data_IF_481081761115
#
_entry.id   IF_481081761115
#
_cell.length_a   1.000
_cell.length_b   1.000
_cell.length_c   1.000
_cell.angle_alpha   90.00
_cell.angle_beta   90.00
_cell.angle_gamma   90.00
#
_symmetry.space_group_name_H-M   'P 1'
#
loop_
_entity.id
_entity.type
_entity.pdbx_description
1 polymer ?
#
# COMPACT_ATOMS: atom_id res chain seq x y z
N UNK A 1 -29.51 -38.63 -2.33
CA UNK A 1 -28.77 -37.99 -1.09
C UNK A 1 -27.16 -37.64 -1.42
N UNK A 2 -26.87 -37.11 -1.16
CA UNK A 2 -25.60 -35.79 -1.75
C UNK A 2 -24.43 -36.81 -0.88
N UNK A 3 -23.78 -37.51 -1.41
CA UNK A 3 -22.55 -37.89 -1.56
C UNK A 3 -21.76 -37.12 -0.51
N UNK A 4 -20.57 -37.45 0.33
CA UNK A 4 -19.76 -37.03 0.84
C UNK A 4 -18.48 -36.51 0.52
N UNK A 5 -18.42 -35.33 -0.35
CA UNK A 5 -17.16 -34.94 -1.06
C UNK A 5 -16.09 -35.60 -0.71
N UNK A 6 -15.08 -36.58 -1.52
CA UNK A 6 -13.97 -36.74 -1.49
C UNK A 6 -12.44 -35.89 -0.79
N UNK A 7 -11.76 -35.95 -0.29
CA UNK A 7 -10.87 -35.01 -0.17
C UNK A 7 -9.58 -34.40 -0.98
N UNK A 8 -9.48 -35.46 -2.35
CA UNK A 8 -8.81 -35.24 -3.24
C UNK A 8 -9.83 -34.55 -4.40
N UNK A 9 -11.17 -35.01 -4.52
CA UNK A 9 -12.24 -34.07 -5.22
C UNK A 9 -11.98 -32.63 -4.85
N UNK A 10 -12.16 -32.03 -4.17
CA UNK A 10 -11.86 -31.19 -2.73
C UNK A 10 -10.84 -30.48 -3.33
N UNK A 11 -9.63 -31.07 -3.13
CA UNK A 11 -8.18 -30.72 -3.56
C UNK A 11 -8.13 -30.30 -5.23
N UNK A 12 -8.54 -31.23 -6.18
CA UNK A 12 -8.52 -31.11 -7.04
C UNK A 12 -9.50 -30.10 -7.98
N UNK A 13 -10.67 -29.30 -7.49
CA UNK A 13 -11.30 -28.24 -7.90
C UNK A 13 -10.66 -27.11 -7.53
N UNK A 14 -10.01 -27.19 -5.66
CA UNK A 14 -9.81 -26.07 -5.21
C UNK A 14 -8.30 -25.42 -5.89
N UNK A 15 -7.52 -26.49 -5.79
CA UNK A 15 -6.23 -26.31 -6.35
C UNK A 15 -5.70 -26.52 -7.38
N UNK A 16 -5.79 -27.35 -8.56
CA UNK A 16 -5.88 -27.62 -9.91
C UNK A 16 -6.46 -26.82 -10.58
N UNK A 17 -7.98 -26.66 -10.29
CA UNK A 17 -8.69 -26.30 -11.18
C UNK A 17 -9.40 -24.79 -10.46
N UNK A 18 -8.36 -24.43 -9.78
CA UNK A 18 -8.56 -22.91 -9.10
C UNK A 18 -9.99 -22.62 -8.62
N UNK A 19 -11.26 -23.32 -8.56
CA UNK A 19 -12.29 -22.79 -8.70
C UNK A 19 -12.55 -22.15 -7.16
N UNK A 20 -13.32 -20.87 -7.54
CA UNK A 20 -13.97 -20.35 -5.95
C UNK A 20 -14.87 -20.70 -5.81
N UNK A 21 -15.63 -21.24 -4.34
CA UNK A 21 -15.92 -21.68 -3.56
C UNK A 21 -17.77 -21.83 -3.68
N UNK A 22 -18.71 -20.36 -4.38
CA UNK A 22 -19.67 -20.38 -5.10
C UNK A 22 -19.47 -21.36 -6.36
N UNK A 23 -18.56 -21.21 -7.23
CA UNK A 23 -18.16 -22.44 -8.79
C UNK A 23 -18.22 -23.89 -7.99
N UNK A 24 -17.44 -24.24 -7.06
CA UNK A 24 -17.64 -25.75 -6.12
C UNK A 24 -19.14 -26.31 -5.79
N UNK A 25 -19.45 -25.09 -5.32
CA UNK A 25 -21.24 -25.08 -4.49
C UNK A 25 -21.66 -25.77 -5.74
N UNK A 26 -21.59 -25.00 -6.71
CA UNK A 26 -22.42 -25.13 -7.99
C UNK A 26 -22.14 -26.67 -8.73
N UNK A 27 -20.58 -27.01 -8.79
CA UNK A 27 -20.28 -28.16 -9.64
C UNK A 27 -20.58 -28.89 -8.75
N UNK A 28 -20.21 -29.53 -7.40
CA UNK A 28 -20.76 -30.35 -6.29
C UNK A 28 -22.17 -30.54 -6.13
N UNK A 29 -22.74 -29.62 -6.43
CA UNK A 29 -24.33 -29.19 -5.91
C UNK A 29 -24.46 -28.96 -4.65
N UNK A 30 -23.35 -28.95 -3.92
CA UNK A 30 -22.90 -28.34 -1.67
C UNK A 30 -23.54 -27.16 -2.00
N UNK A 31 -24.09 -26.61 -0.50
CA UNK A 31 -24.40 -25.88 0.07
C UNK A 31 -22.25 -25.45 0.61
N UNK A 32 -22.33 -24.01 0.28
CA UNK A 32 -20.95 -23.11 0.70
C UNK A 32 -20.37 -23.92 1.77
N UNK A 33 -21.49 -23.45 3.14
CA UNK A 33 -20.54 -24.00 4.56
C UNK A 33 -20.71 -25.31 4.45
N UNK A 34 -20.81 -25.87 3.71
CA UNK A 34 -20.54 -27.32 3.71
C UNK A 34 -19.21 -28.03 3.03
N UNK A 35 -18.55 -27.46 1.82
CA UNK A 35 -17.84 -27.25 1.51
C UNK A 35 -16.87 -26.67 2.12
N UNK A 36 -16.71 -25.75 3.02
CA UNK A 36 -15.88 -25.27 3.97
C UNK A 36 -16.11 -26.12 5.37
N UNK A 37 -16.69 -26.83 5.46
CA UNK A 37 -16.65 -27.53 6.90
C UNK A 37 -15.41 -28.70 6.33
N UNK A 38 -15.86 -29.71 5.10
CA UNK A 38 -15.19 -30.61 4.11
C UNK A 38 -13.63 -29.98 4.53
N UNK A 39 -13.12 -28.92 4.05
CA UNK A 39 -11.93 -28.59 3.46
C UNK A 39 -11.56 -28.50 4.82
N UNK A 40 -11.96 -27.82 6.13
CA UNK A 40 -11.46 -27.50 7.05
C UNK A 40 -11.02 -29.05 7.85
N UNK A 41 -11.95 -29.87 7.52
CA UNK A 41 -11.99 -31.65 8.05
C UNK A 41 -10.64 -32.06 7.74
N UNK A 42 -10.47 -31.94 5.83
CA UNK A 42 -9.71 -32.39 5.31
C UNK A 42 -8.32 -31.85 5.61
N UNK A 43 -8.08 -30.50 6.40
CA UNK A 43 -7.33 -29.72 6.47
C UNK A 43 -6.83 -28.60 4.86
N UNK A 44 -7.11 -29.06 4.16
CA UNK A 44 -7.35 -27.76 2.76
C UNK A 44 -7.25 -26.00 3.18
N UNK A 45 -5.98 -25.56 3.11
CA UNK A 45 -5.97 -24.60 3.64
C UNK A 45 -6.41 -23.29 2.60
N UNK A 46 -7.26 -22.33 2.94
CA UNK A 46 -8.13 -21.20 2.29
C UNK A 46 -7.26 -20.52 1.90
N UNK A 47 -7.19 -19.78 0.64
CA UNK A 47 -6.63 -19.01 0.06
C UNK A 47 -7.35 -17.44 0.77
N UNK A 48 -6.08 -16.54 0.90
CA UNK A 48 -6.50 -15.40 1.36
C UNK A 48 -7.59 -14.59 0.28
N UNK A 49 -8.88 -13.66 1.12
CA UNK A 49 -9.75 -12.81 -0.22
C UNK A 49 -9.14 -12.35 -1.44
N UNK A 50 -8.12 -11.31 -1.31
CA UNK A 50 -7.39 -11.02 -1.87
C UNK A 50 -6.52 -11.54 -3.15
N UNK A 51 -6.17 -12.74 -2.77
CA UNK A 51 -5.39 -14.07 -3.69
C UNK A 51 -6.46 -14.78 -4.37
N UNK A 52 -7.91 -14.69 -3.83
CA UNK A 52 -9.02 -15.45 -4.99
C UNK A 52 -9.78 -14.35 -5.75
N UNK A 53 -9.84 -13.10 -5.48
CA UNK A 53 -10.03 -12.27 -6.11
C UNK A 53 -9.07 -12.11 -7.39
N UNK A 54 -7.92 -12.03 -7.06
CA UNK A 54 -6.20 -12.04 -8.11
C UNK A 54 -6.50 -12.94 -8.81
N UNK A 55 -7.15 -14.47 -8.60
CA UNK A 55 -7.14 -15.19 -9.41
C UNK A 55 -8.06 -15.22 -10.52
N UNK A 56 -9.42 -15.05 -10.01
CA UNK A 56 -10.53 -14.58 -10.31
C UNK A 56 -10.38 -13.62 -11.91
N UNK A 57 -9.84 -12.38 -11.54
CA UNK A 57 -9.22 -11.68 -12.68
C UNK A 57 -8.12 -12.01 -13.62
N UNK A 58 -7.52 -12.84 -13.43
CA UNK A 58 -6.33 -13.41 -13.94
C UNK A 58 -6.16 -14.52 -14.18
N UNK A 59 -7.51 -14.97 -15.13
CA UNK A 59 -7.71 -16.66 -15.17
C UNK A 59 -6.64 -17.28 -15.87
N UNK A 60 -5.68 -16.47 -17.02
CA UNK A 60 -4.61 -17.19 -17.93
C UNK A 60 -3.48 -16.86 -16.99
N UNK A 61 -3.10 -17.17 -15.47
CA UNK A 61 -2.24 -16.90 -14.74
C UNK A 61 -1.46 -15.45 -14.67
N UNK A 62 -0.39 -15.65 -14.03
CA UNK A 62 -0.10 -14.17 -14.15
C UNK A 62 0.03 -13.24 -14.76
N UNK A 63 -0.39 -12.00 -15.14
CA UNK A 63 -0.59 -11.22 -16.36
C UNK A 63 1.03 -10.24 -17.09
N UNK A 64 1.89 -10.07 -15.14
CA UNK A 64 3.44 -10.24 -15.49
C UNK A 64 4.47 -10.74 -14.50
N UNK A 65 5.32 -10.45 -15.51
CA UNK A 65 7.09 -11.08 -15.25
C UNK A 65 7.47 -10.15 -14.50
N UNK A 66 7.95 -10.24 -12.78
CA UNK A 66 8.94 -9.18 -12.43
C UNK A 66 10.29 -9.94 -13.40
N UNK A 67 10.41 -8.62 -13.36
CA UNK A 67 11.90 -8.54 -13.86
C UNK A 67 13.19 -8.85 -12.92
N UNK A 68 14.17 -9.29 -12.72
CA UNK A 68 15.08 -9.40 -11.83
C UNK A 68 16.07 -8.37 -11.96
N UNK A 69 16.44 -8.52 -13.55
CA UNK A 69 17.49 -6.85 -14.20
C UNK A 69 16.91 -5.84 -14.65
N UNK A 70 16.84 -4.39 -13.77
CA UNK A 70 16.02 -3.48 -14.81
C UNK A 70 17.10 -2.45 -15.42
N UNK A 71 16.85 -1.88 -16.36
CA UNK A 71 17.41 -1.02 -16.85
C UNK A 71 17.84 0.14 -16.29
N UNK A 72 18.35 1.08 -16.71
CA UNK A 72 18.61 2.92 -15.93
C UNK A 72 17.20 3.25 -16.00
N UNK A 73 16.17 3.20 -16.74
CA UNK A 73 15.44 3.66 -18.06
C UNK A 73 14.40 2.76 -16.92
N UNK A 74 14.03 1.93 -16.55
CA UNK A 74 13.66 0.69 -15.78
C UNK A 74 13.32 1.30 -14.19
N UNK A 75 14.99 1.15 -14.07
CA UNK A 75 14.70 1.88 -12.49
C UNK A 75 14.07 3.21 -12.17
N UNK A 76 13.92 4.35 -13.33
CA UNK A 76 13.20 5.34 -12.79
C UNK A 76 12.25 5.19 -13.15
N UNK A 77 11.24 4.81 -14.14
CA UNK A 77 10.07 4.07 -13.88
C UNK A 77 9.38 3.45 -12.56
N UNK A 78 9.96 1.74 -11.97
CA UNK A 78 9.84 1.76 -10.82
C UNK A 78 9.67 2.88 -9.69
N UNK A 79 10.74 3.54 -9.54
CA UNK A 79 10.73 4.53 -8.61
C UNK A 79 9.53 5.75 -8.72
N UNK A 80 9.51 5.78 -10.05
CA UNK A 80 8.01 6.72 -10.93
C UNK A 80 6.81 6.03 -9.68
N UNK A 81 6.82 4.76 -10.10
CA UNK A 81 5.71 4.02 -10.02
C UNK A 81 5.19 3.93 -8.43
N UNK A 82 6.42 4.07 -7.81
CA UNK A 82 6.11 3.40 -6.60
C UNK A 82 5.65 4.85 -5.54
N UNK A 83 6.96 6.48 -6.39
CA UNK A 83 5.87 7.21 -5.52
C UNK A 83 4.96 7.92 -5.98
N UNK A 84 4.27 7.47 -7.26
CA UNK A 84 2.68 7.45 -7.49
C UNK A 84 1.78 6.35 -6.65
N UNK A 85 2.46 5.18 -6.33
CA UNK A 85 1.37 3.91 -5.36
C UNK A 85 1.66 4.79 -4.23
N UNK A 86 2.55 5.67 -3.80
CA UNK A 86 2.78 5.97 -1.96
C UNK A 86 2.16 6.94 -2.02
N UNK A 87 1.68 7.74 -3.39
CA UNK A 87 0.74 9.20 -3.75
C UNK A 87 -0.64 9.03 -3.23
N UNK A 88 -0.80 7.72 -4.27
CA UNK A 88 -2.77 7.50 -4.26
C UNK A 88 -3.01 7.48 -2.94
N UNK A 89 -3.47 8.17 -1.96
CA UNK A 89 -3.79 8.22 -0.75
C UNK A 89 -5.11 9.62 -0.79
N UNK A 90 -6.35 9.27 -0.30
CA UNK A 90 -7.80 10.08 -0.20
C UNK A 90 -7.73 11.38 -0.57
N UNK A 91 -7.88 11.69 -1.64
CA UNK A 91 -7.29 13.36 -2.07
C UNK A 91 -8.54 13.82 -0.79
N UNK A 92 -7.80 14.82 0.39
CA UNK A 92 -8.75 15.16 1.01
C UNK A 92 -8.98 16.53 0.60
N UNK A 93 -8.16 16.87 -0.37
CA UNK A 93 -9.04 18.31 -1.32
C UNK A 93 -8.38 18.41 -2.66
N UNK A 94 -8.28 19.33 -3.38
CA UNK A 94 -7.54 19.16 -5.31
C UNK A 94 -6.16 19.81 -4.56
N UNK A 95 -5.47 19.79 -3.79
CA UNK A 95 -4.57 20.29 -3.45
C UNK A 95 -3.55 19.79 -2.61
N UNK A 96 -3.75 18.53 -2.19
CA UNK A 96 -3.33 17.77 -0.99
C UNK A 96 -3.03 15.89 -1.50
N UNK A 97 -2.18 16.11 -1.69
CA UNK A 97 -1.60 14.78 -2.14
C UNK A 97 -1.53 13.75 -0.47
N UNK A 98 -2.58 12.93 -0.01
CA UNK A 98 -2.37 12.26 1.73
C UNK A 98 -1.48 11.02 1.10
N UNK A 99 -0.43 10.59 1.78
CA UNK A 99 0.26 9.49 1.81
C UNK A 99 -0.62 8.65 2.57
N UNK A 100 -1.09 7.40 2.31
CA UNK A 100 -1.58 6.79 3.24
C UNK A 100 -1.24 5.68 2.87
N UNK A 101 -0.35 5.16 2.80
CA UNK A 101 0.46 3.58 2.92
C UNK A 101 1.10 3.47 4.18
N UNK A 102 1.16 2.91 4.92
CA UNK A 102 1.38 2.85 6.35
C UNK A 102 2.29 1.25 6.37
N UNK A 103 2.48 0.65 5.72
CA UNK A 103 3.75 -0.59 5.36
C UNK A 103 4.91 -0.14 5.75
N UNK A 104 5.49 -0.55 6.49
CA UNK A 104 6.80 -0.57 6.83
C UNK A 104 8.15 -0.49 5.59
N UNK A 105 7.80 -1.29 5.01
CA UNK A 105 8.47 -1.73 3.78
C UNK A 105 8.79 -0.88 3.17
N UNK A 106 7.04 -0.63 2.37
CA UNK A 106 6.74 1.03 1.26
C UNK A 106 7.39 2.10 1.94
N UNK A 107 7.05 2.29 3.88
CA UNK A 107 8.20 3.25 3.83
C UNK A 107 9.65 3.26 4.11
N UNK A 108 9.97 2.14 4.27
CA UNK A 108 12.12 2.09 3.92
C UNK A 108 11.93 2.29 2.67
N UNK A 109 11.35 1.67 1.55
CA UNK A 109 12.28 2.03 0.21
C UNK A 109 11.78 3.12 -0.66
N UNK A 110 10.66 3.98 -0.25
CA UNK A 110 10.64 5.46 -0.85
C UNK A 110 10.95 6.48 0.28
N UNK A 111 12.24 6.13 1.59
CA UNK A 111 12.79 7.32 2.09
C UNK A 111 14.29 6.84 1.47
N UNK A 112 14.68 5.73 0.75
CA UNK A 112 16.15 5.35 0.11
C UNK A 112 15.77 6.10 -1.06
N UNK A 113 14.31 6.28 -1.64
CA UNK A 113 13.96 7.22 -2.83
C UNK A 113 14.44 8.47 -2.74
N UNK A 114 13.57 8.88 -1.91
CA UNK A 114 13.83 10.08 -1.20
C UNK A 114 15.50 10.82 -1.17
N UNK A 115 16.41 9.90 -0.10
CA UNK A 115 17.45 10.36 0.36
C UNK A 115 18.50 10.60 -1.59
N UNK A 116 17.99 9.33 -2.33
CA UNK A 116 18.70 9.48 -3.85
C UNK A 116 18.28 10.92 -4.34
N UNK A 117 17.23 11.18 -4.35
CA UNK A 117 16.73 12.04 -4.85
C UNK A 117 17.60 13.65 -4.38
N UNK A 118 17.76 13.50 -2.90
CA UNK A 118 18.24 14.58 -2.08
C UNK A 118 19.46 15.83 -2.94
N UNK A 119 20.42 15.36 -3.98
CA UNK A 119 20.94 15.85 -5.21
C UNK A 119 20.41 17.06 -5.76
N UNK A 120 19.26 16.92 -5.85
CA UNK A 120 18.41 17.79 -6.53
C UNK A 120 17.39 18.71 -5.75
N UNK A 121 17.99 20.10 -5.81
CA UNK A 121 18.12 21.47 -4.87
C UNK A 121 15.98 21.88 -4.79
N UNK A 122 15.07 20.60 -4.47
CA UNK A 122 13.85 20.55 -4.28
C UNK A 122 13.76 21.24 -2.69
N UNK A 123 13.39 22.36 -2.42
CA UNK A 123 12.89 22.39 -1.16
C UNK A 123 11.79 21.57 -0.80
N UNK A 124 11.55 21.00 0.86
CA UNK A 124 10.76 20.39 1.57
C UNK A 124 10.08 20.30 2.61
N UNK A 125 9.20 20.34 3.08
CA UNK A 125 8.81 20.31 4.17
C UNK A 125 8.06 18.68 4.74
N UNK A 126 8.31 18.19 6.19
CA UNK A 126 8.33 17.16 6.19
C UNK A 126 7.41 17.93 7.75
N UNK A 127 5.81 17.17 7.45
CA UNK A 127 5.05 17.12 8.94
C UNK A 127 4.65 15.66 9.23
N UNK A 128 5.36 15.52 10.68
CA UNK A 128 4.84 14.42 11.21
C UNK A 128 3.69 14.89 11.85
N UNK A 129 2.84 13.94 12.18
CA UNK A 129 1.96 14.05 13.08
C UNK A 129 1.87 13.13 14.50
N UNK A 130 1.45 13.04 15.43
CA UNK A 130 1.22 11.77 16.62
C UNK A 130 -0.10 11.72 16.79
N UNK A 131 -0.34 10.99 16.70
CA UNK A 131 -2.16 9.83 16.47
C UNK A 131 -1.78 9.45 17.93
N UNK A 132 -2.11 10.76 19.05
CA UNK A 132 -2.59 10.52 20.27
C UNK A 132 -3.23 11.73 21.04
N UNK A 133 -3.12 13.13 20.45
CA UNK A 133 -4.03 13.89 21.23
C UNK A 133 -4.17 15.05 20.01
N UNK A 134 -5.33 15.03 19.45
CA UNK A 134 -5.96 16.44 18.53
C UNK A 134 -6.46 17.15 19.57
N UNK A 135 -5.42 17.85 20.04
CA UNK A 135 -5.94 19.10 21.01
C UNK A 135 -5.70 20.49 19.66
N UNK A 136 -6.67 21.01 19.67
CA UNK A 136 -7.03 21.78 18.47
C UNK A 136 -5.90 23.26 19.19
N UNK A 137 -4.78 23.28 18.35
CA UNK A 137 -4.07 24.51 18.38
C UNK A 137 -4.07 25.50 17.38
N UNK A 138 -4.83 26.50 17.73
CA UNK A 138 -4.33 28.02 17.70
C UNK A 138 -4.20 28.67 16.75
N UNK A 139 -4.50 29.41 15.75
CA UNK A 139 -4.22 30.40 14.90
C UNK A 139 -3.43 31.73 15.98
N UNK A 140 -2.10 31.20 15.20
CA UNK A 140 -1.20 32.37 15.28
C UNK A 140 -0.51 32.27 14.36
N UNK A 141 -0.71 33.96 13.53
CA UNK A 141 -0.46 35.21 14.30
C UNK A 141 0.40 35.01 13.39
N UNK A 142 0.59 36.80 12.24
CA UNK A 142 1.80 36.76 11.07
C UNK A 142 3.22 36.54 11.73
N UNK A 143 4.36 36.24 10.95
CA UNK A 143 5.55 36.16 10.95
C UNK A 143 6.10 37.21 10.28
N UNK A 144 6.31 38.00 10.98
CA UNK A 144 7.66 38.70 9.83
C UNK A 144 8.98 38.20 9.93
N UNK A 145 9.89 38.54 8.97
CA UNK A 145 11.21 37.85 8.32
C UNK A 145 12.00 39.14 9.23
N UNK A 146 12.31 37.84 10.27
CA UNK A 146 13.78 38.21 11.53
C UNK A 146 13.84 37.39 12.49
N UNK A 147 13.90 35.90 12.64
CA UNK A 147 14.68 35.28 13.79
C UNK A 147 15.28 34.13 13.47
N UNK A 148 16.83 34.32 13.62
CA UNK A 148 17.58 32.87 13.28
C UNK A 148 17.34 33.32 15.05
N UNK A 149 17.25 31.34 15.22
CA UNK A 149 18.48 30.90 16.01
C UNK A 149 17.38 29.22 16.60
N UNK A 150 18.11 28.19 15.92
CA UNK A 150 17.96 26.86 16.73
C UNK A 150 19.51 26.45 17.48
N UNK A 151 18.52 25.55 18.73
CA UNK A 151 19.67 24.90 19.53
C UNK A 151 19.19 23.69 19.27
N UNK A 152 19.89 22.55 18.93
CA UNK A 152 19.25 21.00 18.81
C UNK A 152 18.74 20.37 20.57
N UNK A 153 17.45 19.56 20.54
CA UNK A 153 17.39 18.34 21.48
C UNK A 153 17.19 17.35 20.62
N UNK A 154 18.27 16.65 20.98
CA UNK A 154 18.51 15.22 20.65
C UNK A 154 16.67 14.57 21.53
N UNK A 155 16.05 13.43 21.00
CA UNK A 155 15.76 12.24 21.63
C UNK A 155 14.73 11.65 20.85
N UNK A 156 15.40 10.45 20.56
CA UNK A 156 14.98 8.73 19.86
C UNK A 156 13.97 8.23 20.79
N UNK A 157 12.67 8.61 20.33
CA UNK A 157 11.93 7.29 20.09
C UNK A 157 11.28 7.07 19.40
N UNK A 158 11.20 4.91 18.98
CA UNK A 158 10.63 4.56 17.58
C UNK A 158 9.29 4.42 17.66
N UNK A 159 8.57 4.49 16.15
CA UNK A 159 7.60 4.11 15.70
C UNK A 159 6.21 5.08 16.82
N UNK A 160 5.35 5.57 15.99
CA UNK A 160 3.83 5.61 15.55
C UNK A 160 3.86 6.26 13.81
N UNK A 161 2.82 5.14 13.33
CA UNK A 161 2.38 6.07 12.10
C UNK A 161 2.60 7.18 11.95
N UNK A 162 3.51 6.93 10.94
CA UNK A 162 4.00 8.58 10.43
C UNK A 162 3.26 8.67 9.17
N UNK A 163 2.87 10.04 9.19
CA UNK A 163 2.14 10.64 8.13
C UNK A 163 3.01 11.89 7.59
N UNK A 164 3.21 11.60 5.99
CA UNK A 164 3.44 12.56 5.23
C UNK A 164 2.91 13.54 4.33
N UNK A 165 3.01 14.80 4.49
CA UNK A 165 2.47 15.55 3.13
C UNK A 165 3.83 16.43 2.76
N UNK A 166 3.42 16.30 1.66
CA UNK A 166 4.46 17.04 0.57
C UNK A 166 3.33 18.39 -0.01
N UNK A 167 3.48 19.33 -0.46
CA UNK A 167 3.07 20.79 -0.76
C UNK A 167 4.11 21.57 -1.53
N UNK A 168 3.69 21.53 -2.77
CA UNK A 168 4.70 22.14 -4.16
C UNK A 168 4.75 23.34 -3.76
N UNK A 169 5.68 24.01 -3.68
CA UNK A 169 6.14 25.65 -3.43
C UNK A 169 6.14 26.06 -5.28
N UNK A 170 4.77 27.00 -5.78
CA UNK A 170 5.17 27.61 -6.40
C UNK A 170 6.87 28.58 -6.61
N UNK A 171 7.57 28.23 -7.22
CA UNK A 171 8.48 29.50 -7.31
C UNK A 171 7.47 31.04 -8.22
N UNK A 172 7.51 32.03 -7.53
CA UNK A 172 7.47 33.23 -7.87
C UNK A 172 9.01 33.43 -9.37
N UNK A 173 8.18 33.80 -10.58
CA UNK A 173 8.99 33.80 -11.47
C UNK A 173 8.27 35.41 -11.43
N UNK A 174 9.85 35.90 -10.42
CA UNK A 174 10.54 37.39 -10.86
C UNK A 174 11.29 37.54 -12.04
N UNK A 175 10.85 37.96 -12.40
CA UNK A 175 10.77 38.42 -13.94
C UNK A 175 11.71 40.18 -13.62
N UNK A 176 13.18 39.98 -13.57
CA UNK A 176 13.63 41.23 -14.06
C UNK A 176 14.31 40.93 -15.33
#
# INVERSE_FOLDING_TARGET
MKCVPSAQELTILYCDKKLSLSEMAYTTNLKIHKILYWMDKYGIKRRHKSEANYLKANPNGEPFKIKSKLTKREIKLKYLALGLYWGEGNKATNHKNRVTNSDPGVIKISKNIYLSCAKYKITKFIITFKHSRITTLAKRGAFGPNSCQSTPTELIPVNPSIRWVMVPTRKSALLE
#
